data_IF_944133232717
#
_entry.id   IF_944133232717
#
_cell.length_a   1.000
_cell.length_b   1.000
_cell.length_c   1.000
_cell.angle_alpha   90.00
_cell.angle_beta   90.00
_cell.angle_gamma   90.00
#
_symmetry.space_group_name_H-M   'P 1'
#
loop_
_entity.id
_entity.type
_entity.pdbx_description
1 polymer ?
#
# COMPACT_ATOMS: atom_id res chain seq x y z
N UNK A 1 7.27 -7.96 -25.78
CA UNK A 1 6.45 -7.06 -25.58
C UNK A 1 4.65 -8.27 -25.61
N UNK A 2 5.38 -9.53 -24.93
CA UNK A 2 3.92 -11.05 -25.41
C UNK A 2 3.20 -11.54 -24.49
N UNK A 3 3.09 -11.03 -23.66
CA UNK A 3 3.05 -11.82 -21.74
C UNK A 3 1.43 -11.30 -21.67
N UNK A 4 1.44 -9.88 -22.10
CA UNK A 4 0.12 -9.37 -21.40
C UNK A 4 -0.80 -9.08 -22.71
N UNK A 5 -1.09 -9.72 -24.20
CA UNK A 5 -1.82 -9.83 -24.98
C UNK A 5 -2.65 -11.16 -24.95
N UNK A 6 -2.58 -12.31 -23.90
CA UNK A 6 -3.28 -12.81 -23.66
C UNK A 6 -4.28 -13.25 -22.16
N UNK A 7 -4.18 -12.17 -21.53
CA UNK A 7 -4.93 -12.09 -20.36
C UNK A 7 -6.53 -12.16 -20.57
N UNK A 8 -7.59 -12.61 -21.14
CA UNK A 8 -8.97 -11.91 -21.24
C UNK A 8 -9.10 -11.59 -20.15
N UNK A 9 -8.62 -10.21 -19.65
CA UNK A 9 -9.38 -9.35 -18.79
C UNK A 9 -10.69 -9.29 -18.39
N UNK A 10 -11.32 -9.75 -17.66
CA UNK A 10 -13.16 -9.68 -16.94
C UNK A 10 -13.17 -8.59 -17.05
N UNK A 11 -14.63 -8.46 -18.04
CA UNK A 11 -15.11 -6.85 -17.97
C UNK A 11 -15.53 -6.44 -16.83
N UNK A 12 -15.21 -4.96 -16.55
CA UNK A 12 -15.35 -4.67 -14.60
C UNK A 12 -16.51 -4.40 -14.33
N UNK A 13 -16.43 -4.93 -12.65
CA UNK A 13 -17.84 -5.61 -11.92
C UNK A 13 -18.92 -3.99 -11.66
N UNK A 14 -20.31 -3.78 -11.99
CA UNK A 14 -20.79 -2.70 -11.37
C UNK A 14 -20.89 -2.66 -10.01
N UNK A 15 -20.59 -1.29 -9.79
CA UNK A 15 -20.56 -0.85 -8.27
C UNK A 15 -21.43 -0.63 -7.35
N UNK A 16 -21.30 -1.54 -6.09
CA UNK A 16 -22.54 -0.95 -5.20
C UNK A 16 -21.66 -0.02 -3.74
N UNK A 17 -20.21 0.02 -3.87
CA UNK A 17 -19.82 1.16 -2.68
C UNK A 17 -19.03 1.59 -2.91
N UNK A 18 -18.81 2.60 -3.74
CA UNK A 18 -17.49 3.42 -4.53
C UNK A 18 -16.83 4.39 -3.40
N UNK A 19 -16.96 4.50 -2.50
CA UNK A 19 -16.29 4.81 -1.15
C UNK A 19 -15.01 3.86 -0.89
N UNK A 20 -15.63 2.71 -0.25
CA UNK A 20 -14.52 1.67 -0.28
C UNK A 20 -13.29 1.36 -1.30
N UNK A 21 -14.36 1.06 -2.25
CA UNK A 21 -13.03 1.26 -3.70
C UNK A 21 -12.45 2.29 -3.91
N UNK A 22 -12.86 3.51 -3.38
CA UNK A 22 -11.92 4.64 -3.31
C UNK A 22 -10.76 4.38 -2.65
N UNK A 23 -10.82 4.24 -1.27
CA UNK A 23 -9.69 3.62 -0.33
C UNK A 23 -8.94 2.65 -0.70
N UNK A 24 -9.47 1.58 -1.35
CA UNK A 24 -8.52 0.70 -1.68
C UNK A 24 -8.03 1.15 -2.92
N UNK A 25 -8.25 1.70 -4.10
CA UNK A 25 -7.82 2.30 -5.24
C UNK A 25 -6.63 3.30 -4.30
N UNK A 26 -6.84 3.96 -3.55
CA UNK A 26 -6.06 4.85 -3.26
C UNK A 26 -4.69 4.41 -2.19
N UNK A 27 -5.17 3.32 -1.69
CA UNK A 27 -4.06 2.40 -0.86
C UNK A 27 -2.65 1.77 -2.32
N UNK A 28 -3.90 1.33 -3.26
CA UNK A 28 -2.70 0.37 -4.51
C UNK A 28 -1.98 1.82 -5.25
N UNK A 29 -2.52 2.70 -5.55
CA UNK A 29 -2.20 3.48 -6.24
C UNK A 29 -0.28 4.10 -5.02
N UNK A 30 -1.31 4.55 -3.99
CA UNK A 30 -0.03 4.94 -3.35
C UNK A 30 1.54 4.08 -3.08
N UNK A 31 1.25 3.03 -2.58
CA UNK A 31 1.85 1.33 -3.21
C UNK A 31 2.71 1.62 -4.02
N UNK A 32 2.01 2.25 -5.42
CA UNK A 32 2.34 2.11 -6.59
C UNK A 32 3.09 3.36 -7.24
N UNK A 33 2.59 4.37 -6.62
CA UNK A 33 3.73 5.52 -6.64
C UNK A 33 4.83 5.49 -6.33
N UNK A 34 4.81 5.09 -5.01
CA UNK A 34 5.72 5.20 -4.11
C UNK A 34 7.40 3.49 -4.36
N UNK A 35 6.76 3.12 -4.88
CA UNK A 35 7.59 1.24 -5.58
C UNK A 35 8.18 2.28 -6.69
N UNK A 36 7.36 3.26 -7.38
CA UNK A 36 7.74 3.49 -9.04
C UNK A 36 9.17 4.63 -8.49
N UNK A 37 8.54 5.62 -7.56
CA UNK A 37 9.46 6.35 -7.31
C UNK A 37 11.01 6.08 -6.53
N UNK A 38 11.08 5.10 -5.50
CA UNK A 38 12.27 4.75 -5.25
C UNK A 38 12.66 3.66 -6.10
N UNK A 39 11.74 3.01 -7.08
CA UNK A 39 12.67 1.86 -8.43
C UNK A 39 13.56 3.23 -8.79
N UNK A 40 12.82 4.11 -9.64
CA UNK A 40 13.63 5.04 -10.48
C UNK A 40 14.92 6.44 -10.12
N UNK A 41 14.25 6.79 -8.66
CA UNK A 41 15.03 7.52 -8.19
C UNK A 41 15.65 7.25 -6.58
N UNK A 42 16.51 6.28 -6.84
CA UNK A 42 16.43 5.41 -5.22
C UNK A 42 17.51 6.63 -4.76
N UNK A 43 18.56 7.31 -4.99
CA UNK A 43 18.96 8.31 -4.29
C UNK A 43 17.94 9.38 -3.87
N UNK A 44 17.13 9.89 -4.51
CA UNK A 44 16.40 10.87 -3.60
C UNK A 44 15.97 9.94 -2.36
N UNK A 45 15.19 9.11 -3.16
CA UNK A 45 14.06 8.25 -2.23
C UNK A 45 14.89 7.79 -0.58
N UNK A 46 15.64 7.20 -0.96
CA UNK A 46 16.44 6.14 0.42
C UNK A 46 17.83 7.24 0.97
N UNK A 47 18.65 7.78 0.28
CA UNK A 47 19.41 8.60 0.67
C UNK A 47 19.22 9.91 0.92
N UNK A 48 18.56 10.72 0.28
CA UNK A 48 17.68 12.28 0.93
C UNK A 48 16.78 11.80 1.84
N UNK A 49 15.97 11.34 1.63
CA UNK A 49 14.55 11.15 2.27
C UNK A 49 14.71 10.39 3.61
N UNK A 50 15.47 9.23 3.97
CA UNK A 50 15.64 8.43 4.80
C UNK A 50 17.39 7.80 5.02
N UNK A 51 17.80 8.52 4.56
CA UNK A 51 19.58 8.68 5.32
C UNK A 51 20.29 7.48 4.82
N UNK A 52 19.47 6.28 4.08
CA UNK A 52 19.96 5.14 3.96
C UNK A 52 21.49 4.90 2.96
N UNK A 53 22.44 4.52 3.52
CA UNK A 53 23.85 4.30 3.08
C UNK A 53 23.72 3.29 1.49
N UNK A 54 23.92 3.73 0.63
CA UNK A 54 24.54 3.47 -0.54
C UNK A 54 25.37 2.50 -1.13
N UNK A 55 26.21 1.79 -0.43
CA UNK A 55 27.92 2.19 -0.82
C UNK A 55 28.41 1.41 -2.03
N UNK A 56 27.25 0.70 -2.65
CA UNK A 56 27.70 -0.27 -4.09
C UNK A 56 26.69 -0.60 -5.01
N UNK A 57 27.16 -0.76 -6.18
CA UNK A 57 25.57 -1.16 -7.42
C UNK A 57 24.84 -2.29 -6.70
N UNK A 58 25.36 -3.01 -6.29
CA UNK A 58 24.64 -3.99 -4.91
C UNK A 58 23.23 -3.65 -4.57
N UNK A 59 23.76 -2.89 -3.66
CA UNK A 59 23.15 -2.67 -2.27
C UNK A 59 21.93 -2.00 -3.20
N UNK A 60 22.16 -0.62 -4.24
CA UNK A 60 21.23 -0.13 -4.88
C UNK A 60 20.10 -1.01 -5.58
N UNK A 61 20.83 -1.95 -6.54
CA UNK A 61 20.29 -3.09 -6.76
C UNK A 61 19.41 -3.46 -6.28
N UNK A 62 19.46 -4.03 -4.67
CA UNK A 62 18.64 -4.58 -3.98
C UNK A 62 17.37 -3.84 -3.49
N UNK A 63 17.69 -2.72 -3.10
CA UNK A 63 16.94 -1.69 -2.98
C UNK A 63 15.79 -1.54 -4.18
N UNK A 64 16.69 -1.20 -4.84
CA UNK A 64 15.17 -0.96 -6.23
C UNK A 64 14.46 -2.41 -6.39
N UNK A 65 15.20 -3.53 -6.42
CA UNK A 65 14.06 -4.58 -6.30
C UNK A 65 13.06 -4.55 -5.16
N UNK A 66 13.21 -4.12 -4.16
CA UNK A 66 12.46 -3.86 -3.52
C UNK A 66 11.26 -3.22 -3.47
N UNK A 67 11.80 -2.04 -3.96
CA UNK A 67 10.70 -1.04 -4.36
C UNK A 67 9.97 -1.48 -5.91
N UNK A 68 10.47 -1.79 -6.77
CA UNK A 68 9.52 -2.69 -7.73
C UNK A 68 9.03 -3.77 -7.02
N UNK A 69 8.92 -4.83 -6.25
CA UNK A 69 8.10 -5.22 -5.94
C UNK A 69 7.17 -4.99 -5.04
N UNK A 70 7.32 -3.77 -4.39
CA UNK A 70 6.06 -3.03 -3.99
C UNK A 70 5.38 -2.09 -4.52
N UNK A 71 6.00 -1.74 -5.87
CA UNK A 71 5.51 -1.06 -7.12
C UNK A 71 4.44 -2.47 -7.30
N UNK A 72 4.63 -3.65 -7.49
CA UNK A 72 3.76 -4.94 -8.25
C UNK A 72 2.76 -4.77 -7.30
N UNK A 73 3.26 -5.10 -5.55
CA UNK A 73 2.23 -5.31 -5.29
C UNK A 73 1.10 -3.85 -5.35
N UNK A 74 1.05 -2.80 -5.55
CA UNK A 74 0.45 -1.86 -5.55
C UNK A 74 -0.45 -1.37 -6.91
N UNK A 75 0.32 -1.94 -8.22
CA UNK A 75 -0.66 -2.37 -9.19
C UNK A 75 -0.95 -3.57 -9.35
N UNK A 76 -0.74 -4.55 -8.40
CA UNK A 76 -2.22 -5.83 -8.05
C UNK A 76 -3.26 -5.39 -7.60
N UNK A 77 -2.87 -4.65 -6.51
CA UNK A 77 -4.09 -3.64 -5.73
C UNK A 77 -5.19 -3.13 -6.22
N UNK A 78 -4.43 -2.16 -7.58
CA UNK A 78 -5.14 -1.65 -8.40
C UNK A 78 -6.29 -1.99 -9.04
N UNK A 79 -5.52 -3.41 -9.73
CA UNK A 79 -5.99 -4.55 -10.26
C UNK A 79 -7.74 -5.15 -9.89
N UNK A 80 -7.38 -5.38 -8.80
CA UNK A 80 -7.85 -6.45 -8.13
C UNK A 80 -8.96 -5.09 -7.39
N UNK A 81 -9.11 -4.13 -7.27
CA UNK A 81 -10.10 -2.84 -6.89
C UNK A 81 -10.82 -2.81 -8.07
N UNK A 82 -9.96 -3.00 -9.70
CA UNK A 82 -11.31 -2.78 -10.76
C UNK A 82 -11.76 -3.85 -10.99
N UNK A 83 -11.72 -5.10 -10.75
CA UNK A 83 -11.89 -6.42 -11.10
C UNK A 83 -13.01 -7.05 -9.85
N UNK A 84 -12.78 -7.15 -8.80
CA UNK A 84 -13.07 -7.49 -7.66
C UNK A 84 -14.08 -7.12 -7.21
N UNK A 85 -15.48 -7.95 -6.74
CA UNK A 85 -17.02 -7.79 -6.52
C UNK A 85 -16.75 -6.99 -5.35
N UNK A 86 -16.33 -8.00 -4.61
CA UNK A 86 -16.26 -8.16 -3.06
C UNK A 86 -15.27 -6.67 -2.20
N UNK A 87 -15.48 -6.07 -2.41
CA UNK A 87 -14.53 -4.90 -2.15
C UNK A 87 -14.51 -4.62 -0.33
N UNK A 88 -15.42 -4.70 0.31
CA UNK A 88 -15.37 -4.98 1.89
C UNK A 88 -14.35 -6.01 2.10
N UNK A 89 -14.36 -7.68 1.58
CA UNK A 89 -13.61 -8.15 1.96
C UNK A 89 -11.89 -7.99 1.67
N UNK A 90 -12.13 -7.18 0.80
CA UNK A 90 -10.77 -6.76 -0.06
C UNK A 90 -10.57 -5.33 0.85
N UNK A 91 -11.52 -4.57 1.44
CA UNK A 91 -11.01 -3.52 2.36
C UNK A 91 -10.33 -4.24 3.95
N UNK A 92 -11.07 -5.19 3.91
CA UNK A 92 -9.88 -6.16 5.08
C UNK A 92 -9.07 -6.38 5.05
N UNK A 93 -8.63 -7.17 4.00
CA UNK A 93 -7.29 -7.07 3.41
C UNK A 93 -6.21 -5.30 3.24
N UNK A 94 -6.73 -4.47 2.94
CA UNK A 94 -5.89 -3.14 2.76
C UNK A 94 -6.02 -3.11 4.49
N UNK A 95 -7.15 -3.12 5.34
CA UNK A 95 -6.64 -2.87 7.08
C UNK A 95 -5.20 -3.50 7.42
N UNK A 96 -5.37 -5.01 7.13
CA UNK A 96 -3.98 -6.04 7.19
C UNK A 96 -2.92 -5.54 6.94
N UNK A 97 -2.98 -5.15 5.67
CA UNK A 97 -1.66 -4.39 4.85
C UNK A 97 -1.26 -3.43 5.69
N UNK A 98 -1.94 -2.24 5.77
CA UNK A 98 -1.59 -1.11 6.65
C UNK A 98 -1.75 -1.27 8.19
N UNK A 99 -2.09 -2.33 9.12
CA UNK A 99 -1.54 -3.08 10.03
C UNK A 99 -0.37 -3.51 10.54
N UNK A 100 0.02 -4.17 9.12
CA UNK A 100 1.48 -4.60 8.82
C UNK A 100 2.55 -3.94 8.85
N UNK A 101 2.28 -2.46 8.42
CA UNK A 101 3.14 -1.25 8.42
C UNK A 101 3.36 -0.98 9.83
N UNK A 102 2.17 -0.40 10.39
CA UNK A 102 2.07 0.01 11.76
C UNK A 102 2.83 -0.66 12.77
N UNK A 103 2.73 -1.78 13.03
CA UNK A 103 3.38 -2.89 13.83
C UNK A 103 5.08 -2.62 13.09
N UNK A 104 5.24 -2.75 12.00
CA UNK A 104 6.83 -2.93 11.25
C UNK A 104 7.62 -1.81 11.91
N UNK A 105 6.92 -0.40 12.31
CA UNK A 105 7.29 0.97 12.57
C UNK A 105 7.57 1.12 13.88
N UNK A 106 6.45 0.63 14.57
CA UNK A 106 6.56 0.29 15.78
C UNK A 106 7.47 -0.27 16.48
N UNK A 107 7.66 -2.05 15.72
CA UNK A 107 9.14 -2.53 16.18
C UNK A 107 10.32 -2.02 15.75
N UNK A 108 10.40 -1.38 14.29
CA UNK A 108 11.57 -0.63 13.84
C UNK A 108 11.79 0.47 15.43
N UNK A 109 10.56 1.38 16.13
CA UNK A 109 11.25 2.18 17.06
C UNK A 109 11.91 1.56 18.09
N UNK A 110 11.08 0.43 18.22
CA UNK A 110 11.60 -0.37 19.62
C UNK A 110 12.70 -0.78 19.45
N UNK A 111 12.95 -1.48 18.21
CA UNK A 111 14.74 -2.17 18.14
C UNK A 111 15.90 -0.76 17.85
N UNK A 112 15.35 -0.13 16.80
CA UNK A 112 16.86 0.75 16.26
C UNK A 112 16.32 1.94 16.61
N UNK A 113 15.63 2.50 17.70
CA UNK A 113 15.65 3.38 18.79
C UNK A 113 14.43 4.84 18.09
N UNK A 114 14.61 5.84 19.21
CA UNK A 114 13.69 6.45 18.97
C UNK A 114 13.69 7.85 18.20
N UNK A 115 15.04 7.99 17.52
CA UNK A 115 15.60 9.15 17.28
C UNK A 115 15.33 9.50 15.49
N UNK A 116 13.79 8.97 15.13
CA UNK A 116 13.39 8.55 13.93
C UNK A 116 12.14 9.76 13.32
N UNK A 117 12.55 10.89 13.04
CA UNK A 117 11.50 11.85 12.79
C UNK A 117 10.65 11.54 11.45
N UNK A 118 10.88 10.48 10.47
CA UNK A 118 10.40 10.61 9.41
C UNK A 118 9.52 8.61 9.62
N UNK A 119 10.16 8.23 10.57
CA UNK A 119 8.93 7.17 10.66
C UNK A 119 8.31 7.67 11.97
N UNK A 120 8.13 8.14 12.40
CA UNK A 120 6.88 9.03 13.43
C UNK A 120 6.10 9.76 12.34
N UNK A 121 6.07 10.59 11.07
CA UNK A 121 5.49 10.57 10.19
C UNK A 121 4.61 9.62 9.61
N UNK A 122 5.37 8.59 9.23
CA UNK A 122 4.71 7.81 8.84
C UNK A 122 3.84 6.73 9.24
N UNK A 123 4.14 6.82 10.64
CA UNK A 123 3.43 6.08 11.36
C UNK A 123 2.24 6.87 11.77
N UNK A 124 2.23 7.82 12.11
CA UNK A 124 0.87 8.72 12.30
C UNK A 124 -0.01 8.32 11.15
N UNK A 125 0.61 8.70 9.99
CA UNK A 125 -0.10 8.75 8.55
C UNK A 125 -0.98 7.26 8.46
N UNK A 126 -0.29 6.16 8.67
CA UNK A 126 -0.55 4.59 8.44
C UNK A 126 -1.43 4.18 10.03
N UNK A 127 -1.40 5.07 10.88
CA UNK A 127 -2.64 4.65 12.07
C UNK A 127 -3.84 5.58 11.58
N UNK A 128 -3.34 6.95 11.13
CA UNK A 128 -4.68 7.73 10.46
C UNK A 128 -5.69 7.09 9.15
N UNK A 129 -4.94 5.82 8.19
CA UNK A 129 -5.15 5.37 6.95
C UNK A 129 -6.10 3.98 7.89
N UNK A 130 -5.48 3.60 8.60
CA UNK A 130 -6.43 1.94 9.55
C UNK A 130 -7.55 2.62 10.43
N UNK A 131 -7.50 3.76 10.92
CA UNK A 131 -8.61 4.43 11.45
C UNK A 131 -9.94 4.68 10.45
N UNK A 132 -9.56 5.23 9.26
CA UNK A 132 -10.26 5.68 8.26
C UNK A 132 -10.97 4.00 7.84
N UNK A 133 -9.82 3.37 7.62
CA UNK A 133 -10.42 1.69 6.89
C UNK A 133 -10.98 1.35 8.55
N UNK A 134 -11.04 1.24 9.39
CA UNK A 134 -11.73 0.67 10.94
C UNK A 134 -13.23 1.18 10.53
N UNK A 135 -13.38 2.54 10.57
CA UNK A 135 -15.00 3.59 10.72
C UNK A 135 -15.19 3.05 9.39
N UNK A 136 -15.14 2.52 8.23
CA UNK A 136 -15.14 2.18 7.06
C UNK A 136 -15.98 0.60 6.78
N UNK A 137 -15.12 0.07 7.75
CA UNK A 137 -15.64 -1.62 8.32
C UNK A 137 -16.56 -1.37 9.45
N UNK A 138 -16.63 -0.76 9.94
CA UNK A 138 -18.00 -0.62 10.82
C UNK A 138 -19.21 -0.03 10.82
N UNK A 139 -19.00 0.94 9.80
CA UNK A 139 -20.15 1.45 9.25
C UNK A 139 -21.24 0.70 8.55
N UNK A 140 -20.47 0.28 7.43
CA UNK A 140 -20.84 -0.93 6.21
C UNK A 140 -21.29 -2.17 7.04
N UNK A 141 -20.83 -2.70 8.19
CA UNK A 141 -21.51 -3.88 8.93
C UNK A 141 -22.69 -3.43 9.50
N UNK A 142 -23.03 -1.69 10.02
CA UNK A 142 -24.57 -1.85 10.16
C UNK A 142 -26.06 -1.33 9.12
N UNK A 143 -24.94 -0.96 7.98
CA UNK A 143 -26.06 -0.91 7.10
C UNK A 143 -26.39 -2.17 6.38
N UNK A 144 -25.93 -3.22 6.45
CA UNK A 144 -26.34 -5.20 6.41
C UNK A 144 -27.09 -5.38 7.53
N UNK A 145 -27.11 -4.79 9.07
CA UNK A 145 -27.54 -5.32 9.83
C UNK A 145 -29.15 -4.81 9.74
N UNK A 146 -29.13 -3.51 8.94
CA UNK A 146 -30.37 -2.77 8.95
C UNK A 146 -31.61 -3.46 7.72
N UNK A 147 -30.94 -4.17 7.09
CA UNK A 147 -31.50 -5.03 5.68
C UNK A 147 -31.46 -5.91 5.80
#
# INVERSE_FOLDING_TARGET
MGLFCTLDLPKPIPMKNKLIQGINFSAGGFLFILGIMGYIYPEWFFQEKYDVLMPTPQSTTILRVMMGFMATIGLLWLWATRYLSEQRRFLKATGVMTLGFVLSRIGGLILDGWNQTFTYRELAFEVLALMVIFVMLVNTSKDHAKN
#
